data_IF_066608431989
#
_entry.id   IF_066608431989
#
_cell.length_a   1.000
_cell.length_b   1.000
_cell.length_c   1.000
_cell.angle_alpha   90.00
_cell.angle_beta   90.00
_cell.angle_gamma   90.00
#
_symmetry.space_group_name_H-M   'P 1'
#
loop_
_entity.id
_entity.type
_entity.pdbx_description
1 polymer ?
#
# COMPACT_ATOMS: atom_id res chain seq x y z
N UNK A 1 -53.96 43.16 24.77
CA UNK A 1 -52.58 42.02 25.32
C UNK A 1 -52.71 41.34 24.49
N UNK A 2 -51.65 41.25 23.71
CA UNK A 2 -51.79 40.20 22.44
C UNK A 2 -50.19 39.85 22.38
N UNK A 3 -49.65 38.28 22.96
CA UNK A 3 -48.76 37.82 23.14
C UNK A 3 -48.77 37.03 22.07
N UNK A 4 -47.77 37.38 20.47
CA UNK A 4 -46.89 36.20 19.86
C UNK A 4 -46.14 35.05 20.23
N UNK A 5 -46.28 34.11 20.86
CA UNK A 5 -45.27 33.29 20.93
C UNK A 5 -44.36 33.07 19.57
N UNK A 6 -42.67 33.60 19.42
CA UNK A 6 -41.96 33.05 18.67
C UNK A 6 -41.67 31.55 18.60
N UNK A 7 -41.87 30.61 17.43
CA UNK A 7 -41.47 29.45 17.88
C UNK A 7 -40.46 29.06 17.35
N UNK A 8 -39.03 29.15 18.11
CA UNK A 8 -37.97 29.01 17.42
C UNK A 8 -37.25 27.52 17.43
N UNK A 9 -37.98 27.02 15.71
CA UNK A 9 -37.20 25.84 15.31
C UNK A 9 -35.67 25.40 15.47
N UNK A 10 -35.09 25.66 16.43
CA UNK A 10 -33.86 24.58 16.48
C UNK A 10 -33.23 23.21 15.18
N UNK A 11 -32.50 23.86 14.26
CA UNK A 11 -32.11 22.93 13.54
C UNK A 11 -30.72 22.39 14.24
N UNK A 12 -31.31 21.07 14.59
CA UNK A 12 -30.45 20.05 15.00
C UNK A 12 -29.33 19.90 13.58
N UNK A 13 -28.32 20.23 13.17
CA UNK A 13 -27.02 20.01 12.57
C UNK A 13 -26.19 18.38 12.95
N UNK A 14 -26.59 17.61 12.47
CA UNK A 14 -26.20 16.12 12.28
C UNK A 14 -24.64 16.34 12.00
N UNK A 15 -23.75 16.40 12.47
CA UNK A 15 -22.71 16.53 11.76
C UNK A 15 -22.31 14.43 11.29
N UNK A 16 -22.62 14.35 10.16
CA UNK A 16 -21.93 12.47 9.86
C UNK A 16 -20.32 12.90 10.27
N UNK A 17 -19.94 12.43 11.09
CA UNK A 17 -18.04 11.75 11.12
C UNK A 17 -17.99 11.26 10.00
N UNK A 18 -17.20 11.42 9.29
CA UNK A 18 -17.33 10.43 8.17
C UNK A 18 -15.77 9.99 8.64
N UNK A 19 -15.66 8.69 9.13
CA UNK A 19 -14.87 8.01 9.66
C UNK A 19 -13.85 7.62 8.13
N UNK A 20 -12.68 7.90 8.08
CA UNK A 20 -12.14 7.90 6.54
C UNK A 20 -11.71 6.43 6.86
N UNK A 21 -11.76 5.33 6.39
CA UNK A 21 -11.72 4.29 6.35
C UNK A 21 -10.29 3.86 6.01
N UNK A 22 -9.55 3.15 7.07
CA UNK A 22 -8.24 3.03 7.04
C UNK A 22 -7.36 2.34 6.02
N UNK A 23 -6.79 2.84 5.29
CA UNK A 23 -5.84 1.89 4.19
C UNK A 23 -6.00 0.40 4.27
N UNK A 24 -6.59 -0.47 3.61
CA UNK A 24 -6.02 -1.95 3.91
C UNK A 24 -5.32 -2.41 2.95
N UNK A 25 -4.36 -3.14 4.22
CA UNK A 25 -2.67 -3.93 4.44
C UNK A 25 -2.83 -5.31 4.01
N UNK A 26 -2.81 -5.67 2.95
CA UNK A 26 -2.90 -7.22 2.35
C UNK A 26 -1.31 -7.67 2.82
N UNK A 27 -1.28 -8.92 3.40
CA UNK A 27 0.27 -9.58 3.12
C UNK A 27 -0.05 -10.54 2.18
N UNK A 28 1.24 -10.32 1.45
CA UNK A 28 1.27 -11.19 0.59
C UNK A 28 1.56 -13.05 0.43
N UNK A 29 0.41 -13.77 0.09
CA UNK A 29 0.47 -15.05 1.20
C UNK A 29 2.05 -15.58 0.94
N UNK A 30 2.06 -16.62 1.67
CA UNK A 30 3.64 -17.52 2.04
C UNK A 30 4.96 -16.02 1.97
N UNK A 31 5.21 -14.96 1.72
CA UNK A 31 6.04 -13.95 1.71
C UNK A 31 6.77 -14.01 3.21
N UNK A 32 6.36 -14.58 4.58
CA UNK A 32 6.37 -14.58 5.50
C UNK A 32 6.79 -15.73 6.06
N UNK A 33 7.19 -17.35 5.18
CA UNK A 33 7.52 -18.63 5.29
C UNK A 33 8.92 -18.51 4.01
N UNK A 34 8.66 -17.75 2.74
CA UNK A 34 9.60 -18.24 1.96
C UNK A 34 9.98 -17.00 1.08
N UNK A 35 10.95 -17.25 0.46
CA UNK A 35 11.78 -15.92 -0.72
C UNK A 35 10.75 -15.58 -1.77
N UNK A 36 10.83 -14.26 -1.76
CA UNK A 36 9.79 -13.63 -3.23
C UNK A 36 10.64 -12.49 -3.70
N UNK A 37 10.04 -12.74 -5.23
CA UNK A 37 10.90 -10.88 -5.54
C UNK A 37 9.35 -10.29 -5.91
N UNK A 38 9.89 -9.10 -6.00
CA UNK A 38 8.74 -8.04 -6.83
C UNK A 38 9.68 -7.26 -7.69
N UNK A 39 8.51 -7.28 -9.06
CA UNK A 39 8.81 -6.30 -10.24
C UNK A 39 7.50 -5.57 -10.74
N UNK A 40 8.01 -4.24 -10.39
CA UNK A 40 7.73 -3.19 -11.12
C UNK A 40 7.64 -2.62 -12.74
N UNK A 41 6.59 -2.35 -13.32
CA UNK A 41 6.78 -1.49 -14.44
C UNK A 41 6.04 -1.03 -15.31
N UNK A 42 5.73 0.13 -15.68
CA UNK A 42 5.09 1.46 -16.73
C UNK A 42 6.04 1.69 -18.11
N UNK A 43 4.67 1.60 -18.62
CA UNK A 43 5.21 1.29 -20.24
C UNK A 43 6.22 0.74 -20.50
N UNK A 44 6.46 -0.92 -20.35
CA UNK A 44 6.21 -1.99 -20.39
C UNK A 44 8.68 -2.06 -19.95
N UNK A 45 8.68 -0.90 -19.14
CA UNK A 45 9.81 -0.79 -18.15
C UNK A 45 10.01 -1.20 -17.31
N UNK A 46 10.90 -1.93 -16.80
CA UNK A 46 11.50 -2.09 -15.43
C UNK A 46 11.60 -0.82 -14.49
N UNK A 47 11.21 -0.95 -13.61
CA UNK A 47 11.01 0.43 -12.58
C UNK A 47 11.43 0.09 -11.58
N UNK A 48 11.38 -0.68 -10.84
CA UNK A 48 11.73 -1.34 -9.41
C UNK A 48 11.89 -3.08 -9.42
N UNK A 49 12.99 -3.68 -9.09
CA UNK A 49 13.49 -4.82 -9.24
C UNK A 49 13.90 -5.40 -7.95
N UNK A 50 13.31 -6.83 -6.78
CA UNK A 50 13.95 -7.00 -6.19
C UNK A 50 13.66 -8.74 -6.94
N UNK A 51 15.11 -9.26 -7.03
CA UNK A 51 14.97 -10.52 -8.08
C UNK A 51 16.39 -11.44 -7.53
N UNK A 52 16.33 -12.32 -7.69
CA UNK A 52 17.91 -12.99 -7.88
C UNK A 52 18.03 -13.01 -9.66
N UNK A 53 18.59 -12.23 -9.70
CA UNK A 53 19.81 -12.27 -11.17
C UNK A 53 21.05 -11.97 -11.00
N UNK A 54 21.93 -12.35 -11.61
CA UNK A 54 24.11 -12.62 -11.92
C UNK A 54 24.17 -11.25 -11.70
N UNK A 55 22.96 -10.14 -12.30
CA UNK A 55 23.62 -8.70 -12.76
C UNK A 55 23.20 -8.01 -11.51
N UNK A 56 22.20 -7.94 -10.75
CA UNK A 56 21.70 -7.16 -9.80
C UNK A 56 22.39 -7.30 -8.71
N UNK A 57 22.75 -6.49 -7.63
CA UNK A 57 24.17 -6.68 -6.63
C UNK A 57 23.71 -6.29 -5.62
N UNK A 58 22.12 -5.62 -5.31
CA UNK A 58 21.57 -4.40 -4.41
C UNK A 58 20.56 -5.13 -3.37
N UNK A 59 19.74 -6.43 -3.92
CA UNK A 59 18.73 -6.78 -3.69
C UNK A 59 18.02 -8.06 -4.20
N UNK A 60 18.28 -9.46 -4.11
CA UNK A 60 17.70 -10.04 -4.34
C UNK A 60 16.69 -11.31 -3.82
N UNK A 61 16.26 -11.47 -2.42
CA UNK A 61 15.18 -11.95 -2.10
C UNK A 61 14.54 -10.44 -1.00
N UNK A 62 12.89 -10.78 -1.22
CA UNK A 62 12.00 -10.63 -0.09
C UNK A 62 10.89 -11.04 0.25
N UNK A 63 10.86 -10.66 2.09
CA UNK A 63 9.96 -11.10 2.83
C UNK A 63 9.33 -10.83 3.54
N UNK A 64 8.10 -11.22 3.99
CA UNK A 64 7.30 -9.80 5.05
C UNK A 64 6.39 -9.21 3.89
N UNK A 65 5.91 -9.48 2.89
CA UNK A 65 5.20 -8.41 1.61
C UNK A 65 4.08 -7.91 2.37
N UNK A 66 3.92 -6.78 2.52
CA UNK A 66 2.74 -6.28 2.96
C UNK A 66 1.91 -5.02 2.07
N UNK A 67 1.21 -5.16 1.02
CA UNK A 67 0.67 -4.43 -0.18
C UNK A 67 -0.51 -3.53 0.54
N UNK A 68 -0.07 -2.20 0.48
CA UNK A 68 -1.44 -1.07 0.69
C UNK A 68 -1.96 -0.58 -0.27
N UNK A 69 -2.87 -0.09 -1.05
CA UNK A 69 -3.76 0.31 -1.83
C UNK A 69 -3.99 1.94 -1.16
N UNK A 70 -3.18 2.76 -2.34
CA UNK A 70 -3.21 4.15 -1.84
C UNK A 70 -4.08 4.47 -2.90
N UNK A 71 -4.77 5.96 -2.72
CA UNK A 71 -5.03 6.96 -3.80
C UNK A 71 -4.88 6.46 -5.39
N UNK A 72 -5.24 6.48 -6.23
CA UNK A 72 -5.39 6.86 -7.40
C UNK A 72 -4.76 5.56 -8.25
N UNK A 73 -5.19 4.32 -7.55
CA UNK A 73 -4.32 3.15 -8.03
C UNK A 73 -3.27 2.75 -7.77
N UNK A 74 -2.56 3.50 -6.40
CA UNK A 74 -1.29 3.04 -6.22
C UNK A 74 -0.62 2.22 -5.30
N UNK A 75 0.41 1.60 -5.24
CA UNK A 75 0.76 0.67 -4.09
C UNK A 75 1.62 1.44 -2.90
N UNK A 76 1.73 0.99 -2.33
CA UNK A 76 2.83 0.76 -0.85
C UNK A 76 2.89 -0.73 -0.72
N UNK A 77 4.11 -0.80 -1.13
CA UNK A 77 4.84 -2.24 -1.08
C UNK A 77 6.18 -2.20 0.74
N UNK A 78 5.50 -2.61 1.57
CA UNK A 78 6.08 -2.54 3.23
C UNK A 78 7.04 -3.94 2.78
N UNK A 79 8.11 -4.21 3.34
CA UNK A 79 9.02 -5.75 3.42
C UNK A 79 10.11 -5.41 3.84
N UNK A 80 10.45 -6.64 4.38
CA UNK A 80 12.27 -7.01 3.98
C UNK A 80 12.63 -7.30 2.82
N UNK A 81 14.22 -6.78 3.05
CA UNK A 81 14.94 -7.10 1.43
C UNK A 81 16.37 -7.26 2.14
N UNK A 82 17.02 -7.97 0.73
CA UNK A 82 18.33 -8.25 0.84
C UNK A 82 18.80 -9.60 0.06
N UNK A 83 20.10 -9.54 -0.45
CA UNK A 83 20.92 -10.44 -0.90
C UNK A 83 20.80 -11.49 -0.50
N UNK A 84 21.27 -12.30 0.47
CA UNK A 84 21.22 -13.84 0.34
C UNK A 84 19.67 -14.02 1.93
N UNK A 85 19.56 -12.95 2.66
CA UNK A 85 18.46 -13.01 3.93
C UNK A 85 17.80 -11.46 3.75
N UNK A 86 16.69 -11.55 3.79
CA UNK A 86 15.72 -10.31 4.28
C UNK A 86 15.90 -9.65 5.31
N UNK A 87 16.86 -8.71 5.86
CA UNK A 87 16.79 -8.48 7.13
C UNK A 87 16.90 -6.92 7.17
N UNK A 88 16.84 -6.06 6.05
CA UNK A 88 16.68 -4.39 5.90
C UNK A 88 15.15 -4.35 5.42
N UNK A 89 14.96 -3.48 6.75
CA UNK A 89 13.31 -2.81 5.71
C UNK A 89 13.56 -2.03 4.81
N UNK A 90 11.81 -2.37 4.31
CA UNK A 90 12.23 -0.93 2.88
C UNK A 90 10.43 -0.91 2.42
N UNK A 91 10.32 0.46 1.98
CA UNK A 91 8.80 0.31 1.46
C UNK A 91 9.07 1.13 0.25
N UNK A 92 8.42 0.63 -0.57
CA UNK A 92 8.31 0.99 -2.37
C UNK A 92 6.88 1.64 -2.74
N UNK A 93 7.07 2.69 -3.20
CA UNK A 93 5.63 3.50 -3.28
C UNK A 93 5.75 3.38 -4.92
N UNK A 94 4.69 2.51 -5.94
CA UNK A 94 4.38 2.81 -6.65
C UNK A 94 3.86 3.93 -7.32
N UNK A 95 3.71 4.11 -9.05
CA UNK A 95 3.81 5.67 -9.77
C UNK A 95 2.31 5.31 -10.00
N UNK A 96 1.32 6.11 -10.40
CA UNK A 96 -0.03 5.67 -11.04
C UNK A 96 0.18 5.15 -12.13
N UNK A 97 -0.56 4.18 -12.50
CA UNK A 97 -0.41 3.59 -13.50
C UNK A 97 0.93 2.62 -13.75
N UNK A 98 1.17 1.88 -12.58
CA UNK A 98 2.40 1.16 -12.85
C UNK A 98 2.00 0.01 -12.20
N UNK A 99 2.49 -1.24 -13.03
CA UNK A 99 1.77 -2.58 -12.45
C UNK A 99 2.95 -3.13 -11.53
N UNK A 100 2.42 -3.70 -10.40
CA UNK A 100 3.87 -4.18 -9.95
C UNK A 100 3.51 -5.90 -9.62
N UNK A 101 4.22 -7.01 -9.38
CA UNK A 101 3.86 -8.06 -9.02
C UNK A 101 4.91 -9.05 -8.09
N UNK A 102 4.31 -9.86 -7.50
CA UNK A 102 5.00 -10.64 -6.19
C UNK A 102 5.00 -11.76 -6.79
N UNK A 103 6.30 -12.62 -6.60
CA UNK A 103 6.12 -13.97 -7.38
C UNK A 103 7.20 -14.59 -6.32
N UNK A 104 6.99 -15.93 -5.87
CA UNK A 104 7.99 -16.70 -5.41
C UNK A 104 9.13 -17.40 -6.09
N UNK A 105 10.34 -17.50 -5.50
CA UNK A 105 11.71 -17.90 -5.91
C UNK A 105 12.10 -19.07 -5.94
#
# INVERSE_FOLDING_TARGET
MKALLAMTTAVLSFTALSVAAAPMQLLVPGSDAKDFGIQCQMDGKVTYLVRKDVGNRDYHVARNIYVTQLDGGRLAFSFLRGFVSADMYDTYFSATGESCNTFEQ
#
